data_IF_125049987323
#
_entry.id   IF_125049987323
#
_cell.length_a   1.000
_cell.length_b   1.000
_cell.length_c   1.000
_cell.angle_alpha   90.00
_cell.angle_beta   90.00
_cell.angle_gamma   90.00
#
_symmetry.space_group_name_H-M   'P 1'
#
loop_
_entity.id
_entity.type
_entity.pdbx_description
1 polymer ?
#
# COMPACT_ATOMS: atom_id res chain seq x y z
N UNK A 1 15.55 -24.05 17.81
CA UNK A 1 16.37 -22.97 16.79
C UNK A 1 16.29 -22.76 15.75
N UNK A 2 14.97 -23.16 15.02
CA UNK A 2 14.79 -23.09 13.63
C UNK A 2 13.61 -22.27 13.36
N UNK A 3 12.61 -21.38 14.23
CA UNK A 3 11.72 -20.79 14.12
C UNK A 3 12.38 -19.23 14.03
N UNK A 4 13.85 -18.85 14.20
CA UNK A 4 14.48 -17.38 14.05
C UNK A 4 15.03 -16.98 12.94
N UNK A 5 15.49 -18.24 12.26
CA UNK A 5 15.88 -18.13 10.57
C UNK A 5 15.17 -17.89 9.50
N UNK A 6 13.48 -18.31 9.90
CA UNK A 6 12.68 -17.88 8.94
C UNK A 6 12.01 -16.53 8.61
N UNK A 7 12.12 -16.30 10.10
CA UNK A 7 11.50 -14.67 10.87
C UNK A 7 12.71 -13.77 9.73
N UNK A 8 14.12 -14.01 9.76
CA UNK A 8 15.22 -13.30 9.67
C UNK A 8 15.00 -12.96 7.55
N UNK A 9 15.06 -14.32 7.23
CA UNK A 9 14.71 -14.48 5.88
C UNK A 9 13.50 -13.57 4.87
N UNK A 10 12.26 -13.80 6.28
CA UNK A 10 11.28 -12.95 5.47
C UNK A 10 10.80 -11.31 5.86
N UNK A 11 12.15 -11.24 6.77
CA UNK A 11 11.81 -9.69 7.30
C UNK A 11 13.46 -8.96 6.09
N UNK A 12 14.25 -10.02 5.90
CA UNK A 12 14.68 -9.73 4.28
C UNK A 12 14.73 -9.25 3.12
N UNK A 13 13.69 -10.56 2.78
CA UNK A 13 12.90 -10.31 1.51
C UNK A 13 11.93 -9.12 1.69
N UNK A 14 11.50 -8.67 2.78
CA UNK A 14 10.65 -7.61 3.00
C UNK A 14 11.19 -6.12 2.75
N UNK A 15 12.66 -6.11 3.35
CA UNK A 15 13.21 -4.93 2.57
C UNK A 15 13.77 -4.79 1.22
N UNK A 16 14.38 -5.82 1.03
CA UNK A 16 14.19 -5.45 -0.92
C UNK A 16 13.22 -5.00 -1.74
N UNK A 17 11.92 -5.48 -1.19
CA UNK A 17 10.85 -5.02 -1.67
C UNK A 17 9.84 -4.07 -1.00
N UNK A 18 10.71 -3.14 -0.11
CA UNK A 18 10.86 -1.48 0.29
C UNK A 18 10.98 -0.89 -1.37
N UNK A 19 11.98 -1.34 -1.58
CA UNK A 19 12.46 0.10 -3.04
C UNK A 19 11.44 -0.37 -3.76
N UNK A 20 10.38 -1.24 -3.88
CA UNK A 20 9.43 -1.53 -5.46
C UNK A 20 8.07 -0.74 -4.53
N UNK A 21 8.24 -0.34 -3.63
CA UNK A 21 6.79 0.62 -2.88
C UNK A 21 7.54 1.73 -3.02
N UNK A 22 8.63 2.19 -3.20
CA UNK A 22 9.05 3.62 -2.97
C UNK A 22 9.48 4.02 -4.58
N UNK A 23 9.72 3.16 -5.41
CA UNK A 23 9.76 3.23 -6.79
C UNK A 23 9.07 4.51 -7.31
N UNK A 24 9.60 5.78 -7.61
CA UNK A 24 9.30 7.03 -7.65
C UNK A 24 7.86 7.47 -8.82
N UNK A 25 7.40 6.53 -9.90
CA UNK A 25 6.63 6.60 -10.81
C UNK A 25 5.23 6.30 -10.06
N UNK A 26 5.73 4.46 -8.91
CA UNK A 26 4.45 3.91 -8.71
C UNK A 26 4.48 4.37 -7.40
N UNK A 27 5.23 5.07 -6.38
CA UNK A 27 5.18 5.47 -5.18
C UNK A 27 3.97 6.99 -5.82
N UNK A 28 4.16 7.71 -6.70
CA UNK A 28 2.95 8.99 -7.16
C UNK A 28 1.89 8.32 -7.38
N UNK A 29 1.55 7.41 -7.93
CA UNK A 29 0.10 6.37 -7.77
C UNK A 29 -0.49 5.87 -6.96
N UNK A 30 0.59 5.54 -6.17
CA UNK A 30 -0.08 4.86 -4.45
C UNK A 30 -0.45 6.30 -3.61
N UNK A 31 0.23 7.20 -3.62
CA UNK A 31 0.02 7.92 -3.20
C UNK A 31 -1.36 8.64 -3.27
N UNK A 32 -1.81 8.87 -4.44
CA UNK A 32 -3.28 8.75 -5.16
C UNK A 32 -4.20 7.68 -4.59
N UNK A 33 -4.26 6.61 -4.71
CA UNK A 33 -5.00 5.49 -4.17
C UNK A 33 -5.17 5.50 -3.08
N UNK A 34 -4.27 6.00 -1.85
CA UNK A 34 -4.04 6.15 -0.66
C UNK A 34 -4.69 7.17 -0.03
N UNK A 35 -5.20 8.43 -0.99
CA UNK A 35 -5.84 9.58 -0.65
C UNK A 35 -7.13 9.57 -0.58
N UNK A 36 -7.57 8.97 -2.21
CA UNK A 36 -8.71 8.31 -2.02
C UNK A 36 -9.42 7.28 -1.34
N UNK A 37 -8.50 6.11 -0.64
CA UNK A 37 -9.00 5.28 0.18
C UNK A 37 -9.05 6.45 1.76
N UNK A 38 -8.79 7.82 2.28
CA UNK A 38 -8.65 8.39 3.08
C UNK A 38 -9.66 9.14 3.15
N UNK A 39 -10.30 9.48 2.03
CA UNK A 39 -11.43 9.91 2.04
C UNK A 39 -12.83 8.63 2.12
N UNK A 40 -12.89 7.75 1.75
CA UNK A 40 -13.88 6.77 1.90
C UNK A 40 -13.02 5.50 1.30
N UNK A 41 -13.80 4.06 1.93
CA UNK A 41 -13.16 2.83 1.29
C UNK A 41 -13.71 2.70 0.25
N UNK A 42 -13.00 2.34 -0.77
CA UNK A 42 -12.94 1.88 -2.18
C UNK A 42 -12.99 0.47 -2.73
N UNK A 43 -13.66 -0.27 -3.93
CA UNK A 43 -13.24 -1.49 -4.56
C UNK A 43 -12.27 -0.76 -5.22
N UNK A 44 -11.15 -1.75 -5.86
CA UNK A 44 -10.05 -1.74 -7.24
C UNK A 44 -10.58 -1.23 -8.34
N UNK A 45 -12.04 -1.64 -8.83
CA UNK A 45 -12.95 -1.19 -9.74
C UNK A 45 -12.63 0.34 -9.36
N UNK A 46 -13.51 0.44 -8.41
CA UNK A 46 -13.91 2.24 -8.55
C UNK A 46 -12.90 3.55 -8.32
N UNK A 47 -11.32 2.70 -7.56
CA UNK A 47 -10.28 3.25 -7.62
C UNK A 47 -9.84 3.59 -9.47
N UNK A 48 -9.86 2.47 -10.18
CA UNK A 48 -9.65 3.01 -11.64
C UNK A 48 -10.50 3.26 -12.14
N UNK A 49 -11.61 3.67 -12.04
CA UNK A 49 -12.74 4.94 -12.65
C UNK A 49 -12.03 5.90 -12.35
N UNK A 50 -11.99 6.54 -10.78
CA UNK A 50 -11.93 7.47 -10.37
C UNK A 50 -10.04 8.25 -10.67
N UNK A 51 -9.31 7.15 -10.49
CA UNK A 51 -8.18 7.83 -10.70
C UNK A 51 -7.89 7.48 -12.58
N UNK A 52 -8.47 7.18 -13.25
CA UNK A 52 -8.33 6.99 -14.80
C UNK A 52 -7.12 6.25 -15.40
N UNK A 53 -7.24 4.87 -14.02
CA UNK A 53 -5.98 4.31 -14.32
C UNK A 53 -6.24 2.94 -15.04
N UNK A 54 -5.56 1.52 -15.47
CA UNK A 54 -6.18 0.53 -15.53
C UNK A 54 -6.31 -0.46 -14.55
N UNK A 55 -7.07 -1.57 -14.58
CA UNK A 55 -7.53 -2.39 -13.26
C UNK A 55 -6.24 -2.91 -12.84
N UNK A 56 -5.47 -3.35 -13.65
CA UNK A 56 -4.43 -4.20 -12.87
C UNK A 56 -3.17 -3.82 -12.69
N UNK A 57 -3.37 -2.04 -13.08
CA UNK A 57 -1.98 -1.23 -12.41
C UNK A 57 -2.61 -0.72 -10.93
N UNK A 58 -3.80 -0.82 -10.85
CA UNK A 58 -4.58 -0.29 -9.86
C UNK A 58 -4.31 -1.12 -8.38
N UNK A 59 -4.51 -2.93 -8.94
CA UNK A 59 -4.41 -3.94 -8.43
C UNK A 59 -3.33 -4.20 -7.56
N UNK A 60 -2.26 -4.50 -8.81
CA UNK A 60 -0.78 -4.30 -8.53
C UNK A 60 -0.30 -3.44 -7.35
N UNK A 61 -0.91 -2.30 -7.42
CA UNK A 61 -0.70 -0.98 -6.07
C UNK A 61 -1.44 -1.48 -4.87
N UNK A 62 -2.58 -2.15 -4.94
CA UNK A 62 -3.38 -2.41 -4.14
C UNK A 62 -2.53 -3.66 -3.08
N UNK A 63 -1.90 -4.88 -3.94
CA UNK A 63 -1.25 -6.19 -3.52
C UNK A 63 -0.07 -5.46 -2.83
N UNK A 64 0.68 -4.52 -3.41
CA UNK A 64 1.74 -3.64 -2.85
C UNK A 64 1.82 -3.31 -1.28
N UNK A 65 0.43 -2.15 -1.71
CA UNK A 65 0.31 -1.76 -0.18
C UNK A 65 -0.58 -2.68 0.68
N UNK A 66 -1.03 -3.55 0.90
CA UNK A 66 -1.32 -4.33 1.21
C UNK A 66 -0.48 -5.33 2.35
N UNK A 67 0.80 -6.08 1.37
CA UNK A 67 1.67 -6.61 1.77
C UNK A 67 2.79 -5.92 2.88
N UNK A 68 2.84 -4.36 2.71
CA UNK A 68 2.75 -3.32 3.38
C UNK A 68 2.47 -3.01 4.85
N UNK A 69 1.45 -3.36 4.85
CA UNK A 69 0.00 -3.38 5.85
C UNK A 69 -0.21 -1.65 5.68
N UNK A 70 0.22 -0.61 4.60
CA UNK A 70 -0.72 0.52 4.90
C UNK A 70 -2.27 0.42 4.63
N UNK A 71 -2.61 -0.68 3.28
CA UNK A 71 -3.97 -0.54 3.36
C UNK A 71 -4.55 -2.35 4.04
N UNK A 72 -5.69 -2.06 4.34
CA UNK A 72 -6.41 -3.60 4.14
C UNK A 72 -7.28 -3.77 3.50
N UNK A 73 -7.97 -5.24 3.13
CA UNK A 73 -8.88 -5.41 2.34
C UNK A 73 -9.87 -5.45 3.84
N UNK A 74 -11.50 -4.91 3.42
CA UNK A 74 -12.66 -5.95 4.08
C UNK A 74 -13.90 -6.70 3.17
N UNK A 75 -13.75 -8.20 3.47
CA UNK A 75 -15.09 -8.31 2.82
C UNK A 75 -15.85 -8.22 2.63
N UNK A 76 -16.27 -7.67 1.71
CA UNK A 76 -18.02 -7.50 1.86
C UNK A 76 -19.10 -8.15 0.66
N UNK A 77 -20.43 -8.10 1.31
CA UNK A 77 -21.31 -9.30 0.48
C UNK A 77 -21.22 -9.46 -1.01
N UNK A 78 -20.26 -8.37 -2.18
CA UNK A 78 -20.63 -8.18 -3.65
C UNK A 78 -18.98 -8.26 -3.95
N UNK A 79 -17.76 -7.33 -3.28
CA UNK A 79 -16.83 -7.41 -3.51
C UNK A 79 -16.16 -6.85 -2.59
N UNK A 80 -14.84 -7.16 -2.80
CA UNK A 80 -14.15 -6.52 -1.23
C UNK A 80 -13.53 -5.21 -1.54
N UNK A 81 -14.12 -4.36 -0.64
CA UNK A 81 -13.30 -2.78 -0.52
C UNK A 81 -11.82 -3.13 0.42
N UNK A 82 -10.96 -1.72 -0.19
CA UNK A 82 -10.15 -1.69 0.80
C UNK A 82 -10.23 -0.05 1.73
N UNK A 83 -9.29 -0.47 3.07
CA UNK A 83 -9.25 0.36 3.58
C UNK A 83 -7.78 0.76 4.35
N UNK A 84 -7.36 2.01 4.39
CA UNK A 84 -5.61 2.40 5.27
C UNK A 84 -6.32 2.24 6.24
N UNK A 85 -4.99 1.84 7.06
CA UNK A 85 -4.86 1.21 8.20
C UNK A 85 -4.36 2.53 9.10
N UNK A 86 -3.71 2.48 9.81
CA UNK A 86 -3.38 3.35 11.24
C UNK A 86 -1.54 3.44 10.74
N UNK A 87 -1.12 3.00 10.22
CA UNK A 87 0.65 3.03 9.39
C UNK A 87 0.82 3.78 8.20
N UNK A 88 -0.22 4.16 7.54
CA UNK A 88 -0.08 5.15 6.82
C UNK A 88 0.84 6.63 7.52
N UNK A 89 -0.24 7.27 8.55
CA UNK A 89 0.50 8.42 9.60
C UNK A 89 1.85 8.63 9.60
N UNK A 90 2.32 7.03 10.11
CA UNK A 90 3.93 6.65 10.58
C UNK A 90 4.42 7.31 9.68
N UNK A 91 4.20 6.52 8.43
CA UNK A 91 5.32 7.09 7.17
C UNK A 91 4.95 8.28 6.35
N UNK A 92 4.04 9.24 6.56
CA UNK A 92 3.85 10.24 6.23
C UNK A 92 4.60 11.07 7.08
N UNK A 93 4.62 10.87 8.26
CA UNK A 93 5.65 11.61 9.29
C UNK A 93 6.91 11.12 8.89
N UNK A 94 7.55 10.10 8.91
CA UNK A 94 8.78 9.84 8.35
C UNK A 94 9.27 10.50 7.44
N UNK A 95 8.24 10.52 6.41
CA UNK A 95 8.64 11.20 5.21
C UNK A 95 8.60 12.56 5.12
N UNK A 96 8.16 13.70 5.70
CA UNK A 96 7.99 15.10 5.93
C UNK A 96 9.46 15.38 6.57
N UNK A 97 9.46 14.71 7.52
CA UNK A 97 10.80 14.79 8.38
C UNK A 97 12.45 14.74 8.04
N UNK A 98 11.97 13.84 6.86
CA UNK A 98 13.38 13.40 5.61
C UNK A 98 13.35 14.75 4.55
N UNK A 99 12.39 15.41 4.29
CA UNK A 99 12.21 16.63 3.75
C UNK A 99 12.79 17.97 4.19
N UNK A 100 13.10 17.89 5.42
CA UNK A 100 13.31 18.78 5.89
C UNK A 100 14.80 18.97 6.02
N UNK A 101 16.15 18.05 5.94
CA UNK A 101 17.10 17.51 5.85
C UNK A 101 17.98 17.62 4.81
#
# INVERSE_FOLDING_TARGET
MFRVKRFVSKFLIMLVKVEELLENKGWETRKRIIFELETKPCTAYELSKKLSLNYSTVKYHLELLEKFGIITRKPSKHKNVYITTKNIKTIEKYLSEESMQ
#
